data_IF_193289735492
#
_entry.id   IF_193289735492
#
_cell.length_a   1.000
_cell.length_b   1.000
_cell.length_c   1.000
_cell.angle_alpha   90.00
_cell.angle_beta   90.00
_cell.angle_gamma   90.00
#
_symmetry.space_group_name_H-M   'P 1'
#
loop_
_entity.id
_entity.type
_entity.pdbx_description
1 polymer ?
#
# COMPACT_ATOMS: atom_id res chain seq x y z
N UNK A 1 -24.34 15.33 7.94
CA UNK A 1 -23.49 16.05 7.35
C UNK A 1 -22.17 15.51 7.81
N UNK A 2 -21.97 14.88 6.24
CA UNK A 2 -20.15 14.51 6.07
C UNK A 2 -19.81 14.93 5.32
N UNK A 3 -19.34 16.35 5.49
CA UNK A 3 -18.21 17.08 4.41
C UNK A 3 -16.90 17.19 4.84
N UNK A 4 -15.98 15.74 4.19
CA UNK A 4 -14.92 16.05 3.75
C UNK A 4 -14.33 15.81 2.65
N UNK A 5 -14.76 16.58 1.75
CA UNK A 5 -14.59 16.07 0.04
C UNK A 5 -13.14 16.01 -0.24
N UNK A 6 -12.49 15.19 -0.24
CA UNK A 6 -11.53 14.45 -0.58
C UNK A 6 -12.25 13.83 -2.12
N UNK A 7 -11.31 14.04 -3.24
CA UNK A 7 -12.26 13.92 -4.29
C UNK A 7 -11.81 12.33 -4.13
N UNK A 8 -13.22 11.34 -4.23
CA UNK A 8 -13.60 10.20 -4.10
C UNK A 8 -13.05 9.23 -4.75
N UNK A 9 -12.20 8.09 -4.47
CA UNK A 9 -12.14 7.28 -5.52
C UNK A 9 -12.29 7.06 -6.77
N UNK A 10 -12.31 6.97 -7.72
CA UNK A 10 -12.60 6.75 -9.19
C UNK A 10 -11.98 5.57 -9.92
N UNK A 11 -13.14 4.26 -9.96
CA UNK A 11 -12.27 3.25 -10.64
C UNK A 11 -11.71 3.56 -12.22
N UNK A 12 -12.15 3.99 -12.81
CA UNK A 12 -12.21 4.84 -14.19
C UNK A 12 -11.03 5.59 -14.13
N UNK A 13 -10.50 6.13 -13.43
CA UNK A 13 -9.38 6.97 -13.41
C UNK A 13 -7.87 6.24 -13.01
N UNK A 14 -8.34 4.96 -12.58
CA UNK A 14 -7.15 4.71 -11.42
C UNK A 14 -6.53 3.00 -12.26
N UNK A 15 -6.18 3.84 -14.25
CA UNK A 15 -5.68 2.48 -14.87
C UNK A 15 -4.60 3.31 -15.27
N UNK A 16 -3.64 2.58 -16.17
CA UNK A 16 -2.42 3.24 -17.03
C UNK A 16 -3.52 3.69 -18.01
N UNK A 17 -2.63 5.23 -19.00
CA UNK A 17 -3.80 5.61 -19.77
C UNK A 17 -4.26 5.07 -21.48
N UNK A 18 -2.79 4.01 -21.62
CA UNK A 18 -3.25 3.23 -22.68
C UNK A 18 -4.18 2.39 -23.09
N UNK A 19 -4.79 1.64 -21.62
CA UNK A 19 -5.78 1.20 -21.42
C UNK A 19 -6.97 1.56 -21.63
N UNK A 20 -7.05 2.96 -21.84
CA UNK A 20 -8.02 3.27 -22.43
C UNK A 20 -8.83 2.97 -23.59
N UNK A 21 -7.71 2.49 -24.02
CA UNK A 21 -7.81 2.39 -26.17
C UNK A 21 -7.95 1.04 -26.63
N UNK A 22 -7.66 0.37 -25.11
CA UNK A 22 -7.39 -1.20 -25.43
C UNK A 22 -9.05 -2.08 -25.53
N UNK A 23 -10.07 -1.85 -25.65
CA UNK A 23 -11.53 -2.13 -25.53
C UNK A 23 -11.55 -2.19 -27.30
N UNK A 24 -10.69 -1.60 -27.93
CA UNK A 24 -10.58 -1.37 -29.40
C UNK A 24 -9.78 -2.53 -30.49
N UNK A 25 -8.56 -2.94 -29.43
CA UNK A 25 -7.69 -3.58 -29.74
C UNK A 25 -7.53 -4.98 -29.64
N UNK A 26 -8.23 -5.81 -28.10
CA UNK A 26 -8.39 -6.74 -27.84
C UNK A 26 -8.94 -7.85 -28.65
N UNK A 27 -9.08 -8.96 -28.64
CA UNK A 27 -10.31 -10.05 -29.10
C UNK A 27 -11.24 -10.43 -27.85
N UNK A 28 -12.64 -10.63 -28.11
CA UNK A 28 -13.04 -11.21 -26.85
C UNK A 28 -12.33 -12.37 -26.04
N UNK A 29 -12.82 -12.20 -24.84
CA UNK A 29 -12.50 -13.24 -23.74
C UNK A 29 -11.20 -13.23 -23.36
N UNK A 30 -10.16 -12.23 -23.37
CA UNK A 30 -8.88 -12.05 -22.67
C UNK A 30 -9.20 -12.24 -21.32
N UNK A 31 -7.98 -13.24 -20.69
CA UNK A 31 -7.27 -13.66 -19.18
C UNK A 31 -6.58 -13.27 -18.68
N UNK A 32 -6.36 -12.55 -17.69
CA UNK A 32 -4.81 -11.88 -16.86
C UNK A 32 -4.59 -13.11 -15.79
N UNK A 33 -3.04 -13.48 -15.73
CA UNK A 33 -2.61 -13.95 -15.17
C UNK A 33 -1.49 -13.40 -14.29
N UNK A 34 -1.37 -13.28 -13.14
CA UNK A 34 -0.14 -12.39 -12.51
C UNK A 34 0.56 -13.52 -11.42
N UNK A 35 1.80 -13.61 -12.28
CA UNK A 35 3.10 -14.35 -11.23
C UNK A 35 4.02 -13.41 -11.00
N UNK A 36 5.09 -13.90 -10.01
CA UNK A 36 5.52 -12.74 -9.78
C UNK A 36 7.40 -13.63 -9.82
N UNK A 37 8.65 -12.76 -9.96
CA UNK A 37 9.92 -13.02 -10.18
C UNK A 37 10.43 -13.03 -9.03
N UNK A 38 10.35 -14.23 -8.06
CA UNK A 38 11.04 -14.28 -6.67
C UNK A 38 11.17 -15.71 -6.39
N UNK A 39 12.23 -16.09 -5.81
CA UNK A 39 12.47 -17.92 -5.82
C UNK A 39 11.40 -18.69 -4.79
N UNK A 40 10.96 -17.64 -3.61
CA UNK A 40 9.46 -17.83 -2.87
C UNK A 40 9.35 -16.28 -2.42
N UNK A 41 7.90 -16.41 -2.35
CA UNK A 41 7.51 -15.37 -1.90
C UNK A 41 6.16 -15.65 -1.01
N UNK A 42 5.92 -14.78 0.06
CA UNK A 42 4.57 -14.52 0.85
C UNK A 42 3.52 -13.77 -0.07
N UNK A 43 2.60 -14.41 -0.46
CA UNK A 43 1.18 -14.16 -0.80
C UNK A 43 0.45 -13.14 0.06
N UNK A 44 0.38 -12.20 -0.23
CA UNK A 44 -0.52 -11.25 0.96
C UNK A 44 -0.65 -9.47 0.08
N UNK A 45 -1.90 -9.08 0.52
CA UNK A 45 -2.16 -7.73 0.56
C UNK A 45 -3.09 -7.38 -0.79
N UNK A 46 -3.92 -8.65 -1.42
CA UNK A 46 -4.94 -8.69 -2.23
C UNK A 46 -6.65 -8.14 -2.22
N UNK A 47 -6.79 -8.84 -0.33
CA UNK A 47 -7.86 -8.35 -0.14
C UNK A 47 -8.02 -7.54 0.20
N UNK A 48 -7.42 -6.22 0.82
CA UNK A 48 -7.30 -5.41 0.65
C UNK A 48 -7.63 -4.18 -0.77
N UNK A 49 -6.62 -4.89 -1.39
CA UNK A 49 -7.25 -3.85 -2.70
C UNK A 49 -8.67 -4.37 -3.34
N UNK A 50 -8.77 -5.43 -3.11
CA UNK A 50 -10.62 -5.99 -3.35
C UNK A 50 -11.58 -5.52 -2.65
N UNK A 51 -11.34 -5.21 -0.96
CA UNK A 51 -12.23 -4.42 -0.29
C UNK A 51 -12.11 -3.29 -0.38
N UNK A 52 -11.20 -2.21 -0.81
CA UNK A 52 -11.19 -1.17 -1.06
C UNK A 52 -11.67 -0.36 -2.19
N UNK A 53 -11.34 -1.19 -3.23
CA UNK A 53 -11.14 -0.40 -4.44
C UNK A 53 -12.26 -1.41 -5.46
N UNK A 54 -12.22 -2.42 -5.39
CA UNK A 54 -13.39 -3.43 -6.38
C UNK A 54 -14.43 -3.76 -5.90
N UNK A 55 -15.05 -3.67 -4.51
CA UNK A 55 -16.04 -4.31 -4.15
C UNK A 55 -16.92 -3.59 -3.71
N UNK A 56 -18.49 -3.45 -4.80
CA UNK A 56 -19.28 -2.95 -4.49
C UNK A 56 -19.58 -1.93 -5.51
N UNK A 57 -20.48 -0.69 -5.36
CA UNK A 57 -20.55 0.22 -6.21
C UNK A 57 -19.63 0.75 -7.03
N UNK A 58 -18.97 0.43 -7.21
CA UNK A 58 -17.68 1.28 -7.72
C UNK A 58 -17.54 2.01 -9.10
N UNK A 59 -18.63 2.21 -9.78
CA UNK A 59 -18.77 3.04 -11.07
C UNK A 59 -20.35 3.66 -10.69
N UNK A 60 -20.52 4.93 -11.12
CA UNK A 60 -21.20 5.70 -10.90
C UNK A 60 -21.92 6.94 -12.14
N UNK A 61 -22.68 7.29 -12.41
CA UNK A 61 -22.73 8.24 -13.59
C UNK A 61 -22.15 9.34 -13.43
N UNK A 62 -21.40 10.19 -12.21
CA UNK A 62 -20.54 11.24 -11.83
C UNK A 62 -19.08 10.60 -12.72
N UNK A 63 -18.96 9.71 -11.49
CA UNK A 63 -17.34 8.95 -12.25
C UNK A 63 -17.28 8.45 -13.53
N UNK A 64 -18.46 8.38 -14.56
CA UNK A 64 -18.26 8.06 -15.98
C UNK A 64 -18.16 9.41 -16.86
N UNK A 65 -18.53 10.13 -15.95
CA UNK A 65 -18.92 12.06 -16.87
C UNK A 65 -17.14 12.58 -16.56
N UNK A 66 -16.84 12.19 -15.16
CA UNK A 66 -15.67 12.91 -14.75
C UNK A 66 -14.61 12.87 -15.65
N UNK A 67 -14.46 10.62 -15.27
CA UNK A 67 -13.45 9.63 -16.45
C UNK A 67 -13.62 10.26 -18.25
N UNK A 68 -14.79 10.53 -18.70
CA UNK A 68 -14.97 11.07 -20.15
C UNK A 68 -14.23 12.47 -20.11
N UNK A 69 -14.62 13.23 -19.39
CA UNK A 69 -13.80 14.54 -19.57
C UNK A 69 -12.69 14.70 -19.79
N UNK A 70 -12.15 13.87 -18.37
CA UNK A 70 -10.42 13.85 -18.08
C UNK A 70 -9.74 13.32 -19.11
N UNK A 71 -10.42 12.09 -20.05
CA UNK A 71 -9.55 11.22 -20.95
C UNK A 71 -9.40 11.93 -22.09
N UNK A 72 -10.75 13.08 -22.49
CA UNK A 72 -10.88 13.53 -23.72
C UNK A 72 -9.84 15.06 -23.67
N UNK A 73 -9.69 15.31 -22.47
CA UNK A 73 -8.53 16.37 -22.24
C UNK A 73 -7.18 15.39 -22.58
N UNK A 74 -6.99 14.68 -21.85
CA UNK A 74 -5.47 13.99 -21.75
C UNK A 74 -5.23 13.30 -23.35
N UNK A 75 -6.58 12.78 -24.02
CA UNK A 75 -5.67 12.33 -25.44
C UNK A 75 -6.14 13.32 -26.37
N UNK A 76 -6.87 14.30 -26.33
CA UNK A 76 -7.41 15.05 -27.30
C UNK A 76 -8.44 14.71 -28.59
N UNK A 77 -8.55 12.94 -28.21
CA UNK A 77 -9.36 12.49 -28.99
C UNK A 77 -10.42 11.67 -28.15
N UNK A 78 -11.88 11.87 -28.97
CA UNK A 78 -12.62 10.27 -27.83
C UNK A 78 -12.11 8.90 -27.93
N UNK A 79 -11.40 8.50 -27.16
CA UNK A 79 -11.02 7.08 -26.92
C UNK A 79 -12.05 6.50 -25.50
N UNK A 80 -12.79 6.80 -24.84
CA UNK A 80 -12.64 6.51 -23.63
C UNK A 80 -14.45 5.83 -24.24
N UNK A 81 -13.86 4.48 -23.51
CA UNK A 81 -14.98 3.35 -23.92
C UNK A 81 -16.12 3.50 -22.91
N UNK A 82 -17.13 4.79 -22.82
CA UNK A 82 -18.39 5.41 -22.09
C UNK A 82 -19.51 4.39 -21.96
N UNK A 83 -19.35 3.84 -23.48
CA UNK A 83 -20.65 3.09 -23.53
C UNK A 83 -20.21 1.69 -22.73
N UNK A 84 -19.14 1.16 -22.95
CA UNK A 84 -19.12 -0.22 -21.82
C UNK A 84 -18.72 0.39 -20.08
N UNK A 85 -18.65 1.64 -19.91
CA UNK A 85 -18.65 1.72 -18.62
C UNK A 85 -20.12 2.15 -18.44
N UNK A 86 -21.34 2.44 -19.19
CA UNK A 86 -22.29 2.90 -19.22
C UNK A 86 -23.67 0.76 -18.69
N UNK A 87 -22.98 0.40 -19.64
CA UNK A 87 -23.17 -0.90 -19.62
C UNK A 87 -23.23 -1.35 -18.19
N UNK A 88 -22.24 -1.62 -17.45
CA UNK A 88 -21.55 -1.78 -16.40
C UNK A 88 -22.49 -1.26 -15.07
N UNK A 89 -22.93 0.25 -15.45
CA UNK A 89 -23.97 0.84 -14.51
C UNK A 89 -25.15 0.42 -14.64
N UNK A 90 -25.66 0.04 -15.76
CA UNK A 90 -26.90 -0.41 -16.35
C UNK A 90 -27.09 -2.19 -15.30
N UNK A 91 -27.03 -2.36 -15.98
CA UNK A 91 -26.74 -4.06 -15.79
C UNK A 91 -26.25 -4.59 -14.47
N UNK A 92 -25.32 -4.15 -14.12
CA UNK A 92 -25.15 -4.84 -12.51
C UNK A 92 -24.39 -3.54 -11.70
N UNK A 93 -25.56 -2.60 -11.75
CA UNK A 93 -25.76 -1.09 -10.83
C UNK A 93 -24.12 -0.47 -10.32
N UNK A 94 -22.96 -0.76 -11.45
CA UNK A 94 -22.37 -0.67 -11.01
C UNK A 94 -20.82 -1.46 -9.97
N UNK A 95 -21.12 -2.42 -10.04
CA UNK A 95 -20.59 -3.59 -9.78
C UNK A 95 -19.92 -4.21 -11.04
N UNK A 96 -18.77 -4.60 -10.59
CA UNK A 96 -17.58 -5.24 -11.74
C UNK A 96 -18.41 -6.58 -12.23
N UNK A 97 -18.22 -7.06 -13.09
CA UNK A 97 -18.46 -8.57 -13.78
C UNK A 97 -17.13 -9.45 -13.92
N UNK A 98 -16.43 -9.25 -12.68
CA UNK A 98 -15.29 -9.73 -12.76
C UNK A 98 -15.08 -10.79 -11.67
N UNK A 99 -14.33 -12.23 -12.13
CA UNK A 99 -14.27 -13.12 -11.24
C UNK A 99 -12.48 -13.56 -10.80
N UNK A 100 -12.27 -13.73 -9.10
CA UNK A 100 -10.97 -13.79 -8.88
C UNK A 100 -10.55 -14.46 -8.22
N UNK A 101 -9.39 -15.33 -9.07
CA UNK A 101 -9.34 -16.57 -8.26
C UNK A 101 -7.84 -16.37 -7.65
N UNK A 102 -7.74 -16.87 -6.49
CA UNK A 102 -6.59 -16.70 -5.86
C UNK A 102 -5.67 -17.86 -4.57
N UNK A 103 -4.69 -17.90 -4.69
CA UNK A 103 -4.10 -18.81 -3.56
C UNK A 103 -4.13 -18.19 -2.05
N UNK A 104 -4.33 -18.73 -1.07
CA UNK A 104 -4.87 -18.41 0.54
C UNK A 104 -3.53 -17.32 0.83
N UNK A 105 -4.01 -15.83 0.99
CA UNK A 105 -3.01 -15.24 1.68
C UNK A 105 -2.18 -15.77 3.24
N UNK A 106 -1.27 -14.96 2.84
CA UNK A 106 -0.08 -15.59 3.91
C UNK A 106 0.76 -17.13 3.24
N UNK A 107 0.43 -17.49 2.27
CA UNK A 107 0.82 -19.02 1.45
C UNK A 107 2.62 -18.81 1.04
N UNK A 108 3.38 -19.64 1.42
CA UNK A 108 4.58 -19.40 0.70
C UNK A 108 4.85 -20.05 -1.28
N UNK A 109 4.55 -19.43 -1.81
CA UNK A 109 4.86 -19.23 -3.01
C UNK A 109 5.99 -19.51 -4.07
N UNK A 110 6.35 -20.96 -4.31
CA UNK A 110 7.88 -21.01 -5.13
C UNK A 110 7.35 -19.86 -6.57
N UNK A 111 8.44 -19.48 -6.87
CA UNK A 111 9.01 -18.80 -8.23
C UNK A 111 8.12 -19.82 -9.59
N UNK A 112 7.45 -18.29 -10.35
CA UNK A 112 7.07 -19.29 -11.61
C UNK A 112 5.69 -20.25 -11.24
N UNK A 113 5.13 -19.71 -10.12
CA UNK A 113 3.26 -20.31 -10.13
C UNK A 113 2.56 -19.08 -9.92
N UNK A 114 1.62 -18.91 -10.33
CA UNK A 114 0.28 -18.36 -10.46
C UNK A 114 -0.12 -17.82 -9.11
N UNK A 115 -0.12 -16.56 -8.98
CA UNK A 115 -0.85 -16.29 -7.29
C UNK A 115 -2.05 -16.05 -7.59
N UNK A 116 -3.06 -15.30 -8.78
CA UNK A 116 -4.19 -15.29 -8.56
C UNK A 116 -4.46 -14.26 -10.24
N UNK A 117 -5.63 -14.89 -10.79
CA UNK A 117 -6.10 -14.66 -12.04
C UNK A 117 -7.44 -13.86 -12.49
N UNK A 118 -7.66 -13.49 -12.86
CA UNK A 118 -8.54 -12.70 -13.01
C UNK A 118 -9.47 -12.62 -15.10
N UNK A 119 -10.83 -13.22 -14.56
CA UNK A 119 -11.53 -12.98 -15.62
C UNK A 119 -12.95 -11.95 -15.46
N UNK A 120 -13.27 -11.64 -16.89
CA UNK A 120 -14.70 -11.04 -17.04
C UNK A 120 -15.87 -12.03 -16.99
N UNK A 121 -16.73 -11.82 -16.51
CA UNK A 121 -17.84 -12.91 -16.10
C UNK A 121 -18.80 -12.04 -17.05
N UNK A 122 -18.81 -11.72 -17.91
CA UNK A 122 -19.89 -11.26 -19.17
C UNK A 122 -18.52 -10.70 -20.33
N UNK A 123 -19.01 -11.30 -21.34
CA UNK A 123 -18.48 -11.11 -22.96
C UNK A 123 -18.42 -9.81 -23.09
N UNK A 124 -19.45 -8.96 -22.91
CA UNK A 124 -19.30 -7.79 -23.13
C UNK A 124 -18.20 -6.62 -22.00
N UNK A 125 -17.71 -7.60 -21.26
CA UNK A 125 -16.79 -6.73 -20.30
C UNK A 125 -15.55 -7.20 -20.60
N UNK A 126 -15.18 -7.57 -22.09
CA UNK A 126 -13.76 -8.98 -22.11
C UNK A 126 -12.55 -7.34 -22.10
N UNK A 127 -12.53 -6.02 -21.98
CA UNK A 127 -11.74 -5.24 -21.89
C UNK A 127 -11.72 -5.26 -20.41
N UNK A 128 -12.37 -5.13 -19.65
CA UNK A 128 -12.17 -4.92 -17.91
C UNK A 128 -11.22 -5.69 -17.08
N UNK A 129 -10.61 -6.97 -17.84
CA UNK A 129 -9.50 -7.60 -17.24
C UNK A 129 -8.12 -6.90 -17.26
N UNK A 130 -8.30 -6.28 -18.25
CA UNK A 130 -6.73 -6.19 -18.13
C UNK A 130 -7.47 -4.29 -17.98
N UNK A 131 -8.06 -3.93 -17.71
CA UNK A 131 -8.49 -2.01 -16.95
C UNK A 131 -7.99 -2.06 -15.72
N UNK A 132 -8.28 -3.26 -14.93
CA UNK A 132 -7.62 -3.38 -13.17
C UNK A 132 -6.75 -4.16 -13.08
N UNK A 133 -5.99 -4.42 -14.10
CA UNK A 133 -4.29 -4.84 -13.49
C UNK A 133 -3.69 -3.97 -13.29
N UNK A 134 -3.53 -2.45 -13.67
CA UNK A 134 -2.52 -1.57 -12.97
C UNK A 134 -3.11 -1.45 -11.51
N UNK A 135 -4.24 -1.54 -10.69
CA UNK A 135 -4.33 -1.32 -9.30
C UNK A 135 -4.51 -3.22 -8.76
N UNK A 136 -4.72 -4.00 -9.53
CA UNK A 136 -4.11 -5.41 -8.85
C UNK A 136 -2.51 -5.77 -9.00
N UNK A 137 -1.69 -5.12 -9.72
CA UNK A 137 -0.72 -5.20 -9.60
C UNK A 137 0.19 -4.59 -8.36
N UNK A 138 -0.50 -3.62 -8.11
CA UNK A 138 0.12 -3.01 -6.62
C UNK A 138 0.10 -4.20 -5.49
N UNK A 139 -0.36 -5.15 -5.72
CA UNK A 139 -0.04 -6.50 -4.67
C UNK A 139 1.40 -6.47 -4.59
N UNK A 140 1.85 -6.20 -5.72
CA UNK A 140 3.74 -6.18 -5.40
C UNK A 140 4.54 -6.01 -4.35
N UNK A 141 3.30 -4.44 -3.73
CA UNK A 141 4.42 -4.14 -2.53
C UNK A 141 4.12 -5.00 -1.38
N UNK A 142 2.76 -5.16 -0.85
CA UNK A 142 2.68 -5.84 0.06
C UNK A 142 3.09 -7.54 -0.08
N UNK A 143 3.35 -8.13 -1.32
CA UNK A 143 4.32 -8.82 -1.12
C UNK A 143 5.89 -8.92 -0.64
N UNK A 144 6.19 -8.02 -1.43
CA UNK A 144 7.72 -7.81 -1.63
C UNK A 144 8.01 -7.59 0.32
N UNK A 145 7.41 -6.53 0.52
CA UNK A 145 7.49 -6.37 2.30
C UNK A 145 7.34 -7.87 2.81
N UNK A 146 6.53 -8.49 3.35
CA UNK A 146 6.25 -9.36 4.06
C UNK A 146 7.24 -10.72 3.42
N UNK A 147 7.40 -10.93 1.83
CA UNK A 147 8.63 -11.30 1.27
C UNK A 147 10.45 -11.51 2.25
N UNK A 148 10.50 -10.21 2.06
CA UNK A 148 11.56 -9.48 2.59
C UNK A 148 11.96 -9.67 4.37
N UNK A 149 10.63 -8.88 5.01
CA UNK A 149 10.45 -8.92 6.36
C UNK A 149 10.38 -10.83 6.91
N UNK A 150 10.22 -12.24 5.76
CA UNK A 150 10.33 -13.19 6.39
C UNK A 150 11.89 -13.46 6.03
N UNK A 151 12.45 -12.98 4.86
CA UNK A 151 13.49 -13.69 4.86
C UNK A 151 14.58 -13.10 6.12
N UNK A 152 14.40 -11.69 6.70
CA UNK A 152 15.15 -11.17 7.69
C UNK A 152 14.84 -12.38 8.89
N UNK A 153 13.53 -12.89 9.07
CA UNK A 153 13.37 -13.77 10.33
C UNK A 153 14.17 -15.31 10.12
N UNK A 154 13.99 -15.51 8.89
CA UNK A 154 14.60 -16.48 8.99
C UNK A 154 16.24 -16.73 8.92
N UNK A 155 16.90 -15.71 8.64
CA UNK A 155 18.33 -14.80 9.30
C UNK A 155 18.19 -15.01 10.66
N UNK A 156 17.07 -14.49 11.52
CA UNK A 156 17.51 -13.95 12.55
C UNK A 156 17.42 -15.32 13.43
N UNK A 157 16.04 -16.53 12.87
CA UNK A 157 15.95 -17.37 13.45
C UNK A 157 17.45 -18.37 13.14
N UNK A 158 18.09 -18.19 12.92
CA UNK A 158 18.91 -19.76 12.61
C UNK A 158 19.83 -18.58 13.25
N UNK A 159 20.24 -17.21 13.52
CA UNK A 159 21.45 -16.74 14.35
C UNK A 159 21.20 -17.30 16.00
N UNK A 160 19.91 -17.22 16.00
CA UNK A 160 19.39 -17.36 17.95
C UNK A 160 19.28 -18.42 17.99
N UNK A 161 18.65 -19.70 17.44
CA UNK A 161 19.25 -21.23 17.35
C UNK A 161 20.39 -21.03 17.95
N UNK A 162 21.41 -20.40 16.56
CA UNK A 162 23.00 -21.10 16.83
C UNK A 162 23.78 -20.91 18.10
N UNK A 163 22.74 -19.81 18.24
CA UNK A 163 23.72 -18.74 19.69
C UNK A 163 23.55 -18.58 21.10
N UNK A 164 21.80 -19.15 21.08
CA UNK A 164 21.43 -19.30 22.24
C UNK A 164 20.26 -20.47 22.44
N UNK A 165 20.24 -21.47 21.32
CA UNK A 165 19.93 -22.73 21.36
C UNK A 165 18.19 -22.55 21.38
N UNK A 166 17.42 -21.42 21.15
CA UNK A 166 16.20 -21.16 21.50
C UNK A 166 15.42 -19.99 20.53
N UNK A 167 14.12 -20.00 19.90
CA UNK A 167 13.63 -19.11 19.27
C UNK A 167 12.54 -18.19 19.71
N UNK A 168 13.12 -18.01 21.42
CA UNK A 168 11.98 -17.11 22.42
C UNK A 168 12.26 -15.71 21.99
N UNK A 169 10.95 -14.84 21.96
CA UNK A 169 10.99 -13.45 21.17
C UNK A 169 11.48 -13.32 19.61
N UNK A 170 11.98 -14.41 19.09
CA UNK A 170 11.99 -14.06 17.45
C UNK A 170 10.93 -13.04 16.88
N UNK A 171 9.83 -12.87 17.85
CA UNK A 171 8.36 -12.59 16.69
C UNK A 171 8.68 -10.93 17.03
N UNK A 172 9.59 -10.40 18.21
CA UNK A 172 9.79 -9.27 18.38
C UNK A 172 11.46 -8.75 17.64
N UNK A 173 12.25 -9.20 17.54
CA UNK A 173 13.38 -9.08 17.02
C UNK A 173 13.50 -8.34 15.71
N UNK A 174 12.71 -8.14 14.84
CA UNK A 174 12.79 -7.03 13.95
C UNK A 174 11.43 -6.11 14.50
N UNK A 175 11.60 -4.71 14.39
CA UNK A 175 10.79 -4.05 14.97
C UNK A 175 10.42 -2.86 13.67
N UNK A 176 9.30 -2.51 13.25
CA UNK A 176 9.01 -1.84 12.04
C UNK A 176 8.88 0.04 12.79
N UNK A 177 10.37 0.60 12.35
CA UNK A 177 10.45 2.18 12.23
C UNK A 177 10.07 2.79 10.47
N UNK A 178 9.39 1.98 9.81
CA UNK A 178 9.50 2.87 8.86
C UNK A 178 8.28 3.87 8.73
N UNK A 179 7.87 4.24 9.42
CA UNK A 179 6.27 4.93 9.28
C UNK A 179 6.57 6.72 8.42
N UNK A 180 8.07 7.29 8.99
CA UNK A 180 8.39 8.20 8.52
C UNK A 180 9.45 8.17 7.14
N UNK A 181 9.62 7.07 6.66
CA UNK A 181 10.48 6.91 5.69
C UNK A 181 9.76 5.87 4.36
N UNK A 182 8.44 6.38 4.40
CA UNK A 182 7.41 5.40 3.20
C UNK A 182 7.10 6.78 2.28
N UNK A 183 6.66 6.67 1.44
CA UNK A 183 5.94 7.36 0.26
C UNK A 183 4.80 8.11 0.90
N UNK A 184 3.89 7.66 1.22
CA UNK A 184 2.27 8.04 1.69
C UNK A 184 2.12 7.55 2.60
N UNK A 185 0.56 7.95 3.54
CA UNK A 185 0.12 7.52 4.70
C UNK A 185 -0.43 6.12 4.12
N UNK A 186 -0.85 5.76 3.02
CA UNK A 186 -1.49 4.67 2.60
C UNK A 186 -0.26 3.50 2.60
N UNK A 187 1.32 3.76 1.73
CA UNK A 187 1.65 2.93 2.03
C UNK A 187 2.24 2.41 3.41
N UNK A 188 2.67 3.20 4.23
CA UNK A 188 2.89 3.42 5.48
C UNK A 188 2.30 2.17 6.53
N UNK A 189 0.35 2.31 5.74
CA UNK A 189 -0.23 1.32 6.48
C UNK A 189 -0.32 -0.11 5.97
N UNK A 190 -0.13 -0.11 4.08
CA UNK A 190 0.16 -1.40 3.63
C UNK A 190 1.75 -2.46 4.15
N UNK A 191 2.49 -1.76 4.16
CA UNK A 191 3.86 -2.01 4.54
C UNK A 191 3.96 -2.44 5.59
N UNK A 192 3.85 -1.61 6.83
CA UNK A 192 3.54 -2.02 8.37
C UNK A 192 2.56 -3.97 8.58
N UNK A 193 1.43 -3.17 7.82
CA UNK A 193 0.62 -4.62 7.55
C UNK A 193 1.48 -5.73 7.08
N UNK A 194 2.16 -5.42 5.95
CA UNK A 194 2.20 -7.00 5.57
C UNK A 194 4.17 -7.21 6.26
N UNK A 195 4.50 -6.33 7.21
CA UNK A 195 5.46 -6.57 8.12
C UNK A 195 5.11 -7.51 9.12
N UNK A 196 3.80 -7.07 9.59
CA UNK A 196 3.17 -7.90 10.86
C UNK A 196 2.64 -9.03 10.47
N UNK A 197 2.67 -9.40 8.90
CA UNK A 197 2.65 -11.25 9.03
C UNK A 197 4.07 -11.92 9.71
N UNK A 198 4.85 -11.44 9.79
CA UNK A 198 5.86 -12.29 10.22
C UNK A 198 6.50 -11.89 11.66
N UNK A 199 5.96 -10.51 12.03
CA UNK A 199 6.71 -9.85 13.59
C UNK A 199 5.29 -9.27 13.89
N UNK A 200 5.77 -9.43 15.30
CA UNK A 200 4.38 -8.78 16.26
C UNK A 200 4.77 -7.15 16.57
N UNK A 201 6.44 -6.60 16.71
CA UNK A 201 6.89 -5.41 16.76
C UNK A 201 6.81 -4.20 15.70
N UNK A 202 6.29 -2.90 16.13
CA UNK A 202 6.26 -2.13 15.40
C UNK A 202 5.70 -0.62 15.80
N UNK A 203 6.10 0.54 15.28
CA UNK A 203 5.58 2.05 14.93
C UNK A 203 4.81 2.38 14.39
N UNK A 204 4.81 1.90 13.32
CA UNK A 204 3.71 2.32 12.27
C UNK A 204 2.30 2.08 12.56
N UNK A 205 1.70 3.19 13.77
CA UNK A 205 0.40 2.53 13.62
C UNK A 205 -0.49 2.43 12.75
N UNK A 206 -0.64 2.79 11.33
CA UNK A 206 -1.61 2.45 10.59
C UNK A 206 -1.35 1.69 10.04
N UNK A 207 -0.62 0.28 10.10
CA UNK A 207 -0.59 -1.03 10.20
C UNK A 207 -2.01 -1.38 10.54
N UNK A 208 -1.61 -1.18 12.08
CA UNK A 208 -2.91 -1.95 12.85
C UNK A 208 -4.23 -1.42 12.41
N UNK A 209 -4.36 -0.48 12.14
CA UNK A 209 -5.73 -0.07 11.85
C UNK A 209 -6.21 -0.43 9.91
N UNK A 210 -5.44 -0.83 9.07
CA UNK A 210 -5.28 -1.61 7.93
C UNK A 210 -5.80 -2.93 8.51
N UNK A 211 -5.47 -3.93 9.33
CA UNK A 211 -5.26 -4.93 9.72
C UNK A 211 -7.14 -4.89 10.03
N UNK A 212 -7.31 -4.08 11.08
CA UNK A 212 -8.13 -4.40 11.68
C UNK A 212 -9.90 -3.91 10.97
N UNK A 213 -9.34 -3.54 9.69
CA UNK A 213 -10.14 -2.95 8.90
C UNK A 213 -10.50 -4.19 7.76
N UNK A 214 -9.45 -4.50 7.36
CA UNK A 214 -9.89 -5.28 5.89
C UNK A 214 -9.28 -6.88 6.36
N UNK A 215 -9.03 -7.49 7.67
CA UNK A 215 -8.39 -8.82 7.78
C UNK A 215 -8.97 -8.93 9.35
N UNK A 216 -9.16 -8.34 9.78
CA UNK A 216 -9.12 -8.69 11.27
C UNK A 216 -7.90 -9.93 12.38
N UNK A 217 -8.02 -9.84 13.64
CA UNK A 217 -7.55 -10.44 14.69
C UNK A 217 -8.31 -10.99 15.49
N UNK A 218 -7.73 -12.13 16.24
CA UNK A 218 -8.22 -12.54 17.32
C UNK A 218 -8.43 -11.91 18.65
N UNK A 219 -6.84 -11.14 18.47
CA UNK A 219 -5.89 -10.29 19.86
C UNK A 219 -6.97 -9.06 19.17
N UNK A 220 -6.75 -8.08 20.20
CA UNK A 220 -7.33 -6.76 20.20
C UNK A 220 -6.39 -5.74 18.89
N UNK A 221 -5.53 -6.19 18.79
CA UNK A 221 -4.42 -5.52 17.87
C UNK A 221 -3.51 -6.39 17.34
N UNK A 222 -2.81 -6.51 16.41
CA UNK A 222 -1.79 -7.52 15.60
C UNK A 222 -0.98 -6.87 15.74
N UNK A 223 0.00 -5.91 16.51
CA UNK A 223 1.38 -5.36 16.54
C UNK A 223 1.36 -4.61 18.14
N UNK A 224 2.57 -4.86 18.50
CA UNK A 224 3.02 -3.67 19.87
C UNK A 224 3.84 -3.01 19.61
N UNK A 225 4.51 -2.29 21.12
CA UNK A 225 5.27 -1.35 21.19
C UNK A 225 5.62 -1.04 22.67
N UNK A 226 6.88 -0.14 22.88
CA UNK A 226 7.38 0.18 23.92
C UNK A 226 7.82 1.17 24.11
N UNK A 227 7.54 2.38 25.37
CA UNK A 227 7.97 3.77 25.21
C UNK A 227 9.65 3.73 24.47
N UNK A 228 9.84 4.24 23.95
CA UNK A 228 11.17 4.91 23.53
C UNK A 228 11.41 6.05 23.58
N UNK A 229 12.61 6.68 23.57
CA UNK A 229 13.32 7.95 23.49
C UNK A 229 13.99 8.04 22.21
N UNK A 230 13.18 8.90 21.53
CA UNK A 230 13.75 9.23 19.97
C UNK A 230 14.78 10.79 20.03
N UNK A 231 16.05 10.41 19.71
CA UNK A 231 17.04 11.71 19.60
C UNK A 231 16.40 12.56 18.66
N UNK A 232 15.71 13.17 18.76
CA UNK A 232 15.69 14.27 17.52
C UNK A 232 16.26 16.10 18.01
N UNK A 233 16.16 15.76 19.35
CA UNK A 233 17.03 17.03 20.27
C UNK A 233 18.28 17.17 20.53
N UNK A 234 19.22 16.43 19.85
CA UNK A 234 20.41 16.63 20.35
C UNK A 234 20.72 17.97 19.40
N UNK A 235 20.64 18.37 18.25
CA UNK A 235 21.05 18.92 17.15
C UNK A 235 20.24 20.54 17.65
N UNK A 236 19.57 20.32 18.29
CA UNK A 236 18.41 21.55 18.48
C UNK A 236 19.20 22.21 19.44
N UNK A 237 19.52 21.12 20.59
CA UNK A 237 19.54 21.40 22.30
C UNK A 237 21.59 21.91 21.96
N UNK A 238 22.38 21.22 21.37
CA UNK A 238 23.55 21.88 21.22
C UNK A 238 23.39 22.99 20.31
N UNK A 239 22.79 23.19 19.22
CA UNK A 239 22.31 24.37 18.65
C UNK A 239 22.37 25.85 19.44
N UNK A 240 21.16 25.63 20.03
CA UNK A 240 20.78 26.34 21.11
C UNK A 240 21.63 26.74 22.34
N UNK A 241 22.29 25.40 22.52
CA UNK A 241 23.01 25.81 23.31
C UNK A 241 24.10 26.56 23.16
N UNK A 242 25.39 26.74 21.97
CA UNK A 242 26.16 27.19 21.73
C UNK A 242 25.58 28.48 21.19
N UNK A 243 24.37 28.81 20.41
CA UNK A 243 23.70 29.83 20.80
C UNK A 243 23.76 30.92 21.56
N UNK A 244 23.25 30.32 23.16
CA UNK A 244 23.48 31.12 24.25
C UNK A 244 24.71 31.46 24.70
N UNK A 245 26.32 30.23 24.72
CA UNK A 245 26.94 30.45 25.04
C UNK A 245 27.98 31.53 24.43
N UNK A 246 27.94 31.73 22.96
CA UNK A 246 28.04 32.95 22.06
C UNK A 246 27.62 33.93 22.23
N UNK A 247 26.40 34.37 22.85
CA UNK A 247 25.68 35.34 23.19
C UNK A 247 26.26 35.92 24.72
N UNK A 248 26.53 35.01 25.76
CA UNK A 248 26.94 35.43 26.98
C UNK A 248 28.25 35.52 26.99
N UNK A 249 29.16 35.39 25.64
CA UNK A 249 30.76 35.20 25.53
C UNK A 249 30.81 36.78 25.25
N UNK A 250 29.79 37.21 23.99
CA UNK A 250 29.44 38.57 23.74
C UNK A 250 29.21 39.95 24.93
N UNK A 251 28.07 39.66 25.76
CA UNK A 251 27.54 40.43 26.80
C UNK A 251 29.00 40.44 27.70
N UNK A 252 29.62 39.53 27.67
CA UNK A 252 30.61 39.70 29.05
C UNK A 252 31.91 40.57 28.12
N UNK A 253 32.07 40.50 26.76
CA UNK A 253 32.99 41.04 26.12
C UNK A 253 32.92 42.53 26.00
N UNK A 254 31.37 42.91 25.82
CA UNK A 254 30.73 44.46 26.08
C UNK A 254 31.01 44.71 27.22
N UNK A 255 30.48 44.38 28.18
CA UNK A 255 30.66 44.38 29.64
C UNK A 255 32.34 45.48 30.04
N UNK A 256 32.94 44.30 29.53
CA UNK A 256 34.71 44.71 29.84
C UNK A 256 35.26 45.82 28.93
N UNK A 257 34.37 46.10 27.78
CA UNK A 257 34.80 47.41 27.19
C UNK A 257 34.10 48.66 27.55
N UNK A 258 32.98 48.35 28.14
CA UNK A 258 32.59 49.54 28.81
C UNK A 258 33.07 50.44 30.02
N UNK A 259 34.20 49.56 30.90
CA UNK A 259 35.09 50.19 31.92
C UNK A 259 36.35 50.17 31.31
N UNK A 260 36.63 51.23 30.22
CA UNK A 260 37.43 52.18 29.69
C UNK A 260 37.20 53.21 29.29
#
# INVERSE_FOLDING_TARGET
MDSQVGAEFNILLATDSYKATHYKQYPPNTRNQIWVENEETVFYGLQYILLKYLKGKVVTKEKILEAEEVYREHFQVDVFNKKGWTYILEKYDGHLPVEVKAVPEGSIIPRGNVLFTVENTDPECYWLTNWIETILLQTWYPITVATYSRKQKKILAKALMETSGSLDGLEYKLHDFGYRGVSSQETAAIGSSAHLVNFKGTDTITGLTLIKKYYGTKDPVAGYSVPAKMELKMFWFWWSFLQNLTRSLIALQMQLCSYQ
#
